data_IF_828091759050
#
_entry.id   IF_828091759050
#
_cell.length_a   1.000
_cell.length_b   1.000
_cell.length_c   1.000
_cell.angle_alpha   90.00
_cell.angle_beta   90.00
_cell.angle_gamma   90.00
#
_symmetry.space_group_name_H-M   'P 1'
#
loop_
_entity.id
_entity.type
_entity.pdbx_description
1 polymer ?
#
# COMPACT_ATOMS: atom_id res chain seq x y z
N UNK A 1 26.02 3.25 -6.53
CA UNK A 1 26.48 1.51 -6.65
C UNK A 1 26.16 1.10 -5.01
N UNK A 2 26.36 1.23 -4.03
CA UNK A 2 26.15 0.87 -3.11
C UNK A 2 24.77 0.41 -2.72
N UNK A 3 23.65 1.48 -2.90
CA UNK A 3 22.31 1.40 -3.05
C UNK A 3 21.80 0.21 -3.77
N UNK A 4 22.41 -0.22 -5.10
CA UNK A 4 21.68 -0.88 -6.05
C UNK A 4 22.45 -2.42 -5.68
N UNK A 5 23.58 -2.60 -4.91
CA UNK A 5 23.93 -3.64 -4.33
C UNK A 5 22.98 -4.30 -2.56
N UNK A 6 22.77 -3.43 -2.34
CA UNK A 6 21.46 -3.16 -0.93
C UNK A 6 20.59 -3.59 -1.59
N UNK A 7 19.69 -3.17 -2.90
CA UNK A 7 18.12 -3.53 -2.79
C UNK A 7 18.27 -5.13 -3.44
N UNK A 8 19.50 -5.00 -4.58
CA UNK A 8 18.86 -6.71 -4.57
C UNK A 8 19.39 -7.53 -3.49
N UNK A 9 20.31 -7.14 -3.06
CA UNK A 9 20.40 -8.09 -1.42
C UNK A 9 19.27 -8.59 -1.16
N UNK A 10 18.32 -7.25 -0.45
CA UNK A 10 17.38 -7.53 0.58
C UNK A 10 15.85 -8.69 -0.39
N UNK A 11 15.81 -7.88 -1.83
CA UNK A 11 14.95 -9.04 -2.54
C UNK A 11 15.42 -10.33 -2.70
N UNK A 12 16.76 -10.60 -2.65
CA UNK A 12 17.52 -12.47 -2.16
C UNK A 12 17.11 -12.69 -1.07
N UNK A 13 17.23 -11.67 -0.16
CA UNK A 13 16.89 -12.30 1.52
C UNK A 13 15.32 -12.54 1.68
N UNK A 14 14.57 -11.92 1.12
CA UNK A 14 12.80 -11.98 1.14
C UNK A 14 12.56 -13.52 0.10
N UNK A 15 13.13 -13.87 -0.99
CA UNK A 15 12.98 -15.05 -1.71
C UNK A 15 13.76 -16.27 -1.25
N UNK A 16 14.70 -15.90 -0.30
CA UNK A 16 15.76 -16.72 0.78
C UNK A 16 14.66 -17.13 2.02
N UNK A 17 13.76 -16.09 2.60
CA UNK A 17 12.83 -16.09 3.83
C UNK A 17 11.66 -17.18 2.81
N UNK A 18 11.25 -17.08 1.62
CA UNK A 18 10.72 -18.05 1.44
C UNK A 18 10.77 -19.05 1.20
N UNK A 19 11.75 -20.03 0.84
CA UNK A 19 12.86 -21.26 1.07
C UNK A 19 12.89 -21.76 2.66
N UNK A 20 13.21 -20.38 3.69
CA UNK A 20 13.43 -21.20 5.16
C UNK A 20 11.82 -21.58 5.61
N UNK A 21 10.47 -21.15 4.88
CA UNK A 21 9.79 -21.57 5.00
C UNK A 21 8.55 -20.63 5.64
N UNK A 22 8.54 -18.92 6.15
CA UNK A 22 8.10 -17.85 5.76
C UNK A 22 6.93 -18.42 5.67
N UNK A 23 5.45 -17.64 6.15
CA UNK A 23 4.45 -17.77 5.54
C UNK A 23 4.18 -16.59 4.89
N UNK A 24 4.77 -15.29 5.37
CA UNK A 24 4.82 -13.85 4.73
C UNK A 24 6.13 -13.32 4.74
N UNK A 25 6.49 -12.29 4.00
CA UNK A 25 7.20 -11.32 4.24
C UNK A 25 6.37 -9.61 4.14
N UNK A 26 7.54 -8.86 5.12
CA UNK A 26 6.73 -7.59 4.98
C UNK A 26 7.67 -6.66 4.44
N UNK A 27 7.62 -5.67 3.64
CA UNK A 27 7.78 -4.47 3.71
C UNK A 27 6.81 -3.17 3.97
N UNK A 28 7.65 -2.29 4.35
CA UNK A 28 8.04 -0.67 5.15
C UNK A 28 7.77 0.45 3.67
N UNK A 29 7.40 1.50 3.89
CA UNK A 29 7.12 2.58 2.85
C UNK A 29 7.83 4.06 3.91
N UNK A 30 9.10 4.55 3.74
CA UNK A 30 9.70 6.05 4.76
C UNK A 30 10.25 7.01 3.65
N UNK A 31 9.75 7.87 3.44
CA UNK A 31 10.22 9.24 2.83
C UNK A 31 10.92 10.23 3.60
N UNK A 32 11.70 10.78 3.12
CA UNK A 32 12.86 11.84 3.46
C UNK A 32 13.28 11.78 4.86
N UNK A 33 13.70 10.54 5.06
CA UNK A 33 14.76 10.56 6.25
C UNK A 33 15.59 8.81 5.60
N UNK A 34 16.47 8.87 7.02
CA UNK A 34 17.33 7.47 6.60
C UNK A 34 16.65 6.06 7.19
N UNK A 35 15.84 6.44 7.55
CA UNK A 35 15.10 4.86 8.32
C UNK A 35 15.34 3.82 7.53
N UNK A 36 14.85 3.71 5.42
CA UNK A 36 14.98 2.76 5.13
C UNK A 36 15.64 3.09 3.69
N UNK A 37 15.60 2.42 2.95
CA UNK A 37 15.87 2.52 1.35
C UNK A 37 14.12 2.75 0.54
N UNK A 38 13.36 1.61 0.95
CA UNK A 38 12.43 1.88 0.82
C UNK A 38 11.07 2.77 0.81
N UNK A 39 11.36 4.13 -0.20
CA UNK A 39 10.36 5.00 -0.63
C UNK A 39 9.36 4.79 -1.59
N UNK A 40 9.72 3.61 -2.10
CA UNK A 40 8.47 3.17 -3.29
C UNK A 40 7.93 1.53 -2.81
N UNK A 41 7.34 1.28 -2.10
CA UNK A 41 7.46 0.26 -1.08
C UNK A 41 6.42 -0.98 -2.69
N UNK A 42 5.77 -0.25 -3.28
CA UNK A 42 4.77 -1.30 -4.27
C UNK A 42 5.50 -1.51 -5.33
N UNK A 43 6.90 -0.93 -5.76
CA UNK A 43 7.52 -1.35 -7.11
C UNK A 43 8.05 -2.52 -6.50
N UNK A 44 8.84 -3.40 -5.28
CA UNK A 44 9.39 -4.35 -4.57
C UNK A 44 8.49 -4.75 -4.18
N UNK A 45 6.89 -4.92 -3.56
CA UNK A 45 6.41 -5.86 -3.43
C UNK A 45 5.68 -6.90 -5.08
N UNK A 46 5.91 -5.72 -6.46
CA UNK A 46 5.47 -5.96 -7.88
C UNK A 46 6.91 -7.13 -8.28
N UNK A 47 7.95 -6.54 -7.87
CA UNK A 47 9.04 -7.67 -8.08
C UNK A 47 8.50 -9.15 -7.35
N UNK A 48 8.32 -9.18 -5.72
CA UNK A 48 8.05 -9.78 -5.05
C UNK A 48 6.91 -10.64 -5.36
N UNK A 49 5.79 -10.00 -5.81
CA UNK A 49 4.98 -10.59 -6.59
C UNK A 49 5.23 -11.98 -7.46
N UNK A 50 6.37 -11.59 -8.16
CA UNK A 50 6.82 -12.14 -9.77
C UNK A 50 8.00 -13.28 -9.35
N UNK A 51 8.45 -13.04 -8.78
CA UNK A 51 9.79 -13.83 -8.33
C UNK A 51 9.72 -15.07 -7.09
N UNK A 52 8.38 -14.65 -6.24
CA UNK A 52 8.50 -15.51 -4.59
C UNK A 52 7.32 -16.12 -5.61
N UNK A 53 6.66 -17.47 -4.94
CA UNK A 53 5.59 -18.31 -5.30
C UNK A 53 5.06 -18.49 -4.39
N UNK A 54 5.02 -18.37 -2.91
CA UNK A 54 4.19 -19.14 -1.77
C UNK A 54 4.01 -17.74 -0.66
N UNK A 55 4.88 -17.29 -0.36
CA UNK A 55 4.89 -16.51 0.30
C UNK A 55 3.61 -14.78 0.34
N UNK A 56 3.13 -14.73 1.29
CA UNK A 56 2.23 -13.74 1.45
C UNK A 56 3.18 -12.04 1.55
N UNK A 57 2.38 -11.07 0.69
CA UNK A 57 3.52 -9.84 0.55
C UNK A 57 2.30 -8.95 1.41
N UNK A 58 2.97 -8.63 2.63
CA UNK A 58 2.67 -8.35 3.41
C UNK A 58 2.68 -6.47 3.42
N UNK A 59 2.08 -5.61 2.98
CA UNK A 59 2.34 -4.21 2.84
C UNK A 59 2.29 -3.29 4.46
N UNK A 60 2.74 -2.98 4.90
CA UNK A 60 3.12 -2.21 5.77
C UNK A 60 3.65 -1.08 5.88
N UNK A 61 3.08 0.25 5.62
CA UNK A 61 1.63 0.23 5.00
C UNK A 61 2.29 1.79 4.08
N UNK A 62 0.91 1.61 2.78
CA UNK A 62 1.23 2.90 1.80
C UNK A 62 0.70 3.88 2.91
N UNK A 63 1.34 4.66 2.32
CA UNK A 63 1.25 6.34 3.75
C UNK A 63 0.00 7.23 3.17
N UNK A 64 -1.48 7.01 3.04
CA UNK A 64 -2.50 7.41 1.69
C UNK A 64 -2.50 8.38 2.12
N UNK A 65 -2.50 9.66 3.28
CA UNK A 65 -2.29 11.15 3.34
C UNK A 65 -1.25 12.16 2.65
N UNK A 66 -0.31 10.77 2.21
CA UNK A 66 0.91 11.08 1.68
C UNK A 66 1.11 11.20 0.04
N UNK A 67 0.51 9.95 -0.09
CA UNK A 67 0.39 9.52 -1.74
C UNK A 67 -0.82 10.15 -2.47
N UNK A 68 -1.65 11.44 -1.86
CA UNK A 68 -2.51 11.67 -2.67
C UNK A 68 -3.46 11.24 -3.90
N UNK A 69 -3.53 9.98 -4.21
CA UNK A 69 -4.08 9.91 -5.45
C UNK A 69 -4.76 8.08 -5.06
N UNK A 70 -5.29 8.10 -4.27
CA UNK A 70 -6.41 6.88 -4.02
C UNK A 70 -6.88 5.94 -4.83
N UNK A 71 -6.98 6.63 -6.40
CA UNK A 71 -7.29 6.02 -7.73
C UNK A 71 -6.41 4.91 -8.10
N UNK A 72 -4.94 5.54 -8.29
CA UNK A 72 -3.99 5.10 -8.58
C UNK A 72 -3.55 4.05 -7.80
N UNK A 73 -3.58 4.24 -6.25
CA UNK A 73 -3.25 3.25 -5.52
C UNK A 73 -4.10 2.11 -5.29
N UNK A 74 -5.23 2.30 -5.75
CA UNK A 74 -5.99 1.12 -6.16
C UNK A 74 -5.39 0.25 -7.08
N UNK A 75 -5.49 0.91 -7.94
CA UNK A 75 -5.11 0.25 -9.53
C UNK A 75 -3.49 -0.43 -9.32
N UNK A 76 -2.75 0.22 -8.34
CA UNK A 76 -0.93 -0.38 -8.46
C UNK A 76 -1.36 -1.85 -7.19
N UNK A 77 -2.25 -1.76 -6.16
CA UNK A 77 -2.55 -2.99 -5.39
C UNK A 77 -3.59 -4.13 -6.24
N UNK A 78 -4.21 -3.65 -6.80
CA UNK A 78 -5.09 -4.79 -7.53
C UNK A 78 -4.35 -5.34 -8.46
N UNK A 79 -2.70 -4.18 -9.14
CA UNK A 79 -2.05 -5.23 -10.24
C UNK A 79 -1.18 -5.99 -9.70
N UNK A 80 -0.58 -5.83 -8.60
CA UNK A 80 0.31 -6.69 -7.46
C UNK A 80 -0.41 -7.83 -6.69
N UNK A 81 -1.72 -7.61 -6.91
CA UNK A 81 -2.92 -8.74 -6.45
C UNK A 81 -2.68 -9.52 -7.62
N UNK A 82 -2.66 -9.36 -8.48
CA UNK A 82 -3.03 -10.02 -9.91
C UNK A 82 -1.48 -10.59 -10.30
N UNK A 83 -0.80 -9.97 -10.02
CA UNK A 83 0.99 -10.91 -10.55
C UNK A 83 0.97 -11.61 -9.20
N UNK A 84 0.57 -11.54 -8.07
CA UNK A 84 1.24 -12.73 -7.03
C UNK A 84 -0.14 -13.36 -6.95
N UNK A 85 -1.19 -13.57 -7.91
CA UNK A 85 -2.45 -14.48 -7.53
C UNK A 85 -2.67 -14.92 -6.33
N UNK A 86 -3.52 -13.06 -5.78
CA UNK A 86 -3.86 -13.68 -4.24
C UNK A 86 -3.15 -13.93 -3.15
N UNK A 87 -1.53 -13.29 -2.86
CA UNK A 87 -0.70 -13.38 -2.18
C UNK A 87 -0.59 -12.08 -1.67
N UNK A 88 -1.45 -10.97 -2.11
CA UNK A 88 -1.28 -9.72 -1.56
C UNK A 88 -2.11 -9.29 -0.14
N UNK A 89 -1.32 -8.88 0.99
CA UNK A 89 -1.95 -8.32 1.33
C UNK A 89 -2.13 -6.88 2.00
N UNK A 90 -2.78 -6.23 1.85
CA UNK A 90 -2.92 -4.33 1.70
C UNK A 90 -2.84 -3.73 3.02
N UNK A 91 -1.74 -2.96 2.81
CA UNK A 91 -1.69 -2.56 4.37
C UNK A 91 -1.46 -0.46 3.87
N UNK A 92 -2.14 -0.14 5.02
CA UNK A 92 -2.39 0.98 5.49
C UNK A 92 -2.11 2.28 6.25
N UNK A 93 -1.15 3.04 6.34
CA UNK A 93 -0.49 4.21 7.46
C UNK A 93 -1.30 5.63 6.96
N UNK A 94 -1.31 6.19 8.33
CA UNK A 94 -1.51 7.62 7.90
C UNK A 94 0.29 8.43 7.66
N UNK A 95 1.48 7.63 7.73
CA UNK A 95 2.41 8.33 7.73
C UNK A 95 2.86 9.25 9.06
N UNK A 96 4.16 9.20 9.21
CA UNK A 96 4.79 9.92 9.90
C UNK A 96 4.72 11.22 9.64
N UNK A 97 4.66 12.77 10.64
CA UNK A 97 4.86 14.03 10.66
C UNK A 97 6.08 14.21 9.65
N UNK A 98 6.99 13.84 9.82
CA UNK A 98 8.53 14.23 8.61
C UNK A 98 7.87 13.67 7.68
N UNK A 99 7.50 12.84 7.13
CA UNK A 99 6.56 12.25 6.27
C UNK A 99 5.61 13.11 5.54
N UNK A 100 4.80 13.67 6.00
CA UNK A 100 4.07 14.30 5.53
C UNK A 100 4.45 15.65 5.44
N UNK A 101 5.27 16.32 6.12
CA UNK A 101 5.97 17.86 5.61
C UNK A 101 6.90 17.57 4.74
N UNK A 102 7.53 16.48 4.15
CA UNK A 102 8.40 16.58 3.16
C UNK A 102 7.78 16.37 1.64
N UNK A 103 6.38 15.15 1.80
CA UNK A 103 5.05 15.64 0.51
C UNK A 103 4.65 16.10 0.71
N UNK A 104 4.75 17.65 1.23
CA UNK A 104 3.59 18.92 1.64
C UNK A 104 1.98 18.64 1.92
N UNK A 105 2.25 17.09 2.48
CA UNK A 105 0.20 16.60 3.28
C UNK A 105 0.26 17.68 4.92
N UNK A 106 -0.85 18.17 4.57
CA UNK A 106 -1.08 18.58 5.92
C UNK A 106 -1.34 17.79 7.14
N UNK A 107 -0.36 17.77 8.31
CA UNK A 107 -1.40 17.02 8.91
C UNK A 107 -2.54 17.36 10.01
N UNK A 108 -3.01 18.80 9.85
CA UNK A 108 -4.32 18.46 10.51
C UNK A 108 -5.63 17.95 9.34
N UNK A 109 -5.33 17.88 8.66
CA UNK A 109 -5.96 16.79 7.90
C UNK A 109 -6.15 15.70 7.71
N UNK A 110 -4.86 14.68 7.96
CA UNK A 110 -4.21 13.26 8.02
C UNK A 110 -5.63 12.22 8.28
N UNK A 111 -5.95 12.08 9.48
CA UNK A 111 -6.96 11.68 9.70
C UNK A 111 -7.73 11.51 8.87
N UNK A 112 -8.76 12.75 8.58
CA UNK A 112 -9.77 12.27 7.47
C UNK A 112 -9.35 12.02 6.23
N UNK A 113 -7.93 12.27 5.40
CA UNK A 113 -7.54 12.08 4.19
C UNK A 113 -7.18 11.02 4.29
N UNK A 114 -7.06 9.82 5.05
CA UNK A 114 -6.50 8.61 5.53
C UNK A 114 -8.20 7.85 5.55
N UNK A 115 -8.79 8.20 6.31
CA UNK A 115 -9.89 7.70 6.14
C UNK A 115 -10.96 7.65 4.93
N UNK A 116 -11.17 8.68 4.32
CA UNK A 116 -11.53 8.60 3.17
C UNK A 116 -10.91 8.26 1.87
N UNK A 117 -9.00 8.01 2.09
CA UNK A 117 -8.39 7.15 0.84
C UNK A 117 -8.70 5.77 0.87
N UNK A 118 -9.12 5.17 2.00
CA UNK A 118 -9.42 3.93 2.42
C UNK A 118 -10.80 3.64 1.64
N UNK A 119 -11.81 4.38 2.13
CA UNK A 119 -12.90 3.83 1.42
C UNK A 119 -13.56 4.14 -0.07
N UNK A 120 -12.56 4.96 -0.42
CA UNK A 120 -12.28 5.48 -1.84
C UNK A 120 -11.97 3.86 -2.23
N UNK A 121 -10.62 3.44 -2.11
CA UNK A 121 -9.87 2.17 -2.33
C UNK A 121 -10.44 1.40 -2.46
N UNK A 122 -11.32 0.74 -1.29
CA UNK A 122 -12.32 -0.39 -1.03
C UNK A 122 -13.57 -0.18 -2.32
N UNK A 123 -14.35 1.19 -2.45
CA UNK A 123 -15.44 1.62 -3.02
C UNK A 123 -14.63 0.62 -4.58
N UNK A 124 -13.43 1.56 -5.05
CA UNK A 124 -12.92 1.23 -6.48
C UNK A 124 -12.82 -0.37 -6.39
N UNK A 125 -12.40 -1.00 -5.91
CA UNK A 125 -12.31 -2.72 -6.21
C UNK A 125 -13.43 -3.64 -5.65
N UNK A 126 -14.99 -2.50 -5.32
CA UNK A 126 -16.06 -3.69 -4.82
C UNK A 126 -17.32 -2.82 -5.36
N UNK A 127 -17.32 -1.93 -6.15
CA UNK A 127 -18.26 -1.05 -6.81
C UNK A 127 -18.16 -1.09 -8.47
N UNK A 128 -18.97 -1.52 -9.14
CA UNK A 128 -18.94 -1.85 -10.31
C UNK A 128 -18.82 0.05 -10.92
N UNK A 129 -17.75 0.06 -11.84
CA UNK A 129 -18.19 1.37 -12.54
C UNK A 129 -18.87 1.63 -13.91
N UNK A 130 -19.16 2.92 -14.35
CA UNK A 130 -18.92 3.35 -13.77
C UNK A 130 -19.63 4.51 -12.96
N UNK A 131 -18.32 5.27 -12.05
CA UNK A 131 -19.20 6.62 -11.19
C UNK A 131 -18.51 7.41 -10.91
N UNK A 132 -19.16 8.41 -9.85
CA UNK A 132 -18.65 9.87 -9.83
C UNK A 132 -18.24 9.63 -8.43
N UNK A 133 -16.67 10.48 -7.80
CA UNK A 133 -16.70 10.25 -6.56
C UNK A 133 -16.38 12.17 -6.18
N UNK A 134 -17.10 12.70 -5.38
CA UNK A 134 -17.16 13.89 -4.79
C UNK A 134 -17.20 14.11 -3.57
N UNK A 135 -16.03 13.68 -2.20
CA UNK A 135 -15.37 13.61 -1.42
C UNK A 135 -15.34 14.82 -0.79
N UNK A 136 -14.77 14.97 0.52
CA UNK A 136 -13.99 16.53 1.08
C UNK A 136 -12.51 16.73 0.62
N UNK A 137 -11.95 15.47 0.74
CA UNK A 137 -10.66 15.93 -0.20
C UNK A 137 -10.23 15.41 -1.44
N UNK A 138 -11.26 14.10 -2.14
CA UNK A 138 -10.32 13.58 -3.66
C UNK A 138 -11.93 13.92 -4.39
N UNK A 139 -12.05 14.22 -5.53
CA UNK A 139 -13.14 14.39 -6.53
C UNK A 139 -12.51 13.57 -7.69
N UNK A 140 -13.27 12.88 -8.02
CA UNK A 140 -12.87 12.41 -9.96
C UNK A 140 -14.38 12.26 -10.18
N UNK A 141 -14.50 12.90 -11.34
CA UNK A 141 -15.28 13.13 -12.41
C UNK A 141 -16.08 11.12 -13.12
N UNK A 142 -14.82 10.33 -13.08
CA UNK A 142 -15.33 9.00 -13.44
C UNK A 142 -14.18 8.38 -13.04
N UNK A 143 -14.25 7.25 -12.85
CA UNK A 143 -14.01 5.98 -11.75
C UNK A 143 -14.56 4.78 -12.06
N UNK A 144 -13.85 3.94 -13.16
CA UNK A 144 -13.92 2.72 -13.62
C UNK A 144 -12.74 2.02 -14.04
N UNK A 145 -12.23 1.46 -13.26
CA UNK A 145 -10.83 1.02 -13.05
C UNK A 145 -11.12 -0.53 -13.36
N UNK A 146 -10.93 -0.85 -14.35
CA UNK A 146 -10.39 -2.11 -15.59
C UNK A 146 -9.47 -3.05 -14.28
N UNK A 147 -8.41 -3.15 -13.71
CA UNK A 147 -7.43 -3.51 -13.11
C UNK A 147 -8.31 -3.94 -11.80
N UNK A 148 -8.55 -5.19 -11.43
CA UNK A 148 -9.61 -4.94 -9.96
C UNK A 148 -8.56 -6.41 -9.63
N UNK A 149 -9.11 -6.67 -8.27
CA UNK A 149 -8.50 -7.32 -7.37
C UNK A 149 -8.59 -9.30 -7.62
N UNK A 150 -7.39 -9.62 -7.83
CA UNK A 150 -7.63 -11.29 -7.76
C UNK A 150 -8.63 -11.76 -6.60
N UNK A 151 -8.06 -11.60 -5.49
CA UNK A 151 -8.98 -12.09 -3.92
C UNK A 151 -10.28 -10.88 -4.19
N UNK A 152 -11.58 -11.77 -3.67
CA UNK A 152 -12.56 -11.58 -3.74
C UNK A 152 -13.39 -11.16 -2.02
N UNK A 153 -13.78 -10.15 -2.01
CA UNK A 153 -14.43 -8.62 -2.53
C UNK A 153 -12.68 -7.88 -2.79
N UNK A 154 -11.89 -8.23 -2.24
CA UNK A 154 -10.74 -7.51 -2.37
C UNK A 154 -9.87 -7.81 -1.31
N UNK A 155 -7.78 -7.42 -1.24
CA UNK A 155 -7.30 -8.47 -0.81
C UNK A 155 -7.38 -7.84 0.65
N UNK A 156 -7.17 -8.65 1.75
CA UNK A 156 -7.18 -8.34 3.24
C UNK A 156 -6.42 -7.41 3.45
N UNK A 157 -7.28 -6.15 4.34
CA UNK A 157 -6.48 -5.13 4.91
C UNK A 157 -5.89 -4.84 6.19
N UNK A 158 -4.67 -4.45 6.27
CA UNK A 158 -3.92 -4.62 7.48
C UNK A 158 -3.83 -2.49 8.12
N UNK A 159 -4.23 -2.51 9.04
CA UNK A 159 -3.51 -1.07 9.35
C UNK A 159 -3.29 -1.41 10.83
N UNK A 160 -1.53 -0.74 11.28
CA UNK A 160 -0.86 -0.91 12.31
C UNK A 160 -1.28 -0.35 13.21
N UNK A 161 -1.78 -0.17 14.49
CA UNK A 161 -2.49 0.16 15.60
C UNK A 161 -1.49 0.22 16.64
N UNK A 162 -0.39 1.02 16.80
CA UNK A 162 0.56 1.08 17.57
C UNK A 162 0.55 2.01 19.09
N UNK A 163 -0.33 3.16 18.42
CA UNK A 163 -0.38 4.30 19.27
C UNK A 163 -1.48 5.51 19.56
N UNK A 164 -2.30 4.71 18.41
CA UNK A 164 -3.59 6.14 18.39
C UNK A 164 -4.79 4.70 19.03
N UNK A 165 -5.30 5.42 20.14
CA UNK A 165 -6.89 4.33 20.08
C UNK A 165 -7.86 4.64 19.25
N UNK A 166 -8.07 5.41 18.63
CA UNK A 166 -8.66 5.15 17.81
C UNK A 166 -8.50 5.03 16.20
N UNK A 167 -7.26 4.30 15.66
CA UNK A 167 -6.86 3.49 14.96
C UNK A 167 -7.23 1.93 15.03
N UNK A 168 -7.08 2.16 16.71
CA UNK A 168 -7.32 0.23 17.28
C UNK A 168 -8.42 0.31 16.96
N UNK A 169 -9.32 1.17 17.42
CA UNK A 169 -11.38 1.27 17.40
C UNK A 169 -12.07 1.05 15.92
N UNK A 170 -11.20 1.85 14.91
CA UNK A 170 -11.56 1.91 13.58
C UNK A 170 -11.68 0.76 12.79
#
# INVERSE_FOLDING_TARGET
VRGAEDYNYYLDEYVYAEELGFDGVALNEHHGNPFCMGSVMNVEASILARITKRVKIILIGNPLPVIKHPLRMAEELATIDLISRGRLVAGWVRGAGSEQFFNNANPAYNREMFEEAHDFIIQAWTRPGPWRYEGKHFHYRHVNPWTLPYQKPHPPTFIPGTLSPETIMW
#
